data_IF_469363665161
#
_entry.id   IF_469363665161
#
_cell.length_a   1.000
_cell.length_b   1.000
_cell.length_c   1.000
_cell.angle_alpha   90.00
_cell.angle_beta   90.00
_cell.angle_gamma   90.00
#
_symmetry.space_group_name_H-M   'P 1'
#
loop_
_entity.id
_entity.type
_entity.pdbx_description
1 polymer ?
#
# COMPACT_ATOMS: atom_id res chain seq x y z
N UNK A 1 -23.76 -22.16 -4.36
CA UNK A 1 -23.42 -20.77 -5.45
C UNK A 1 -23.09 -19.88 -4.14
N UNK A 2 -21.46 -20.31 -3.55
CA UNK A 2 -20.66 -19.38 -3.49
C UNK A 2 -19.86 -18.28 -4.22
N UNK A 3 -20.73 -17.52 -4.90
CA UNK A 3 -20.16 -16.82 -5.51
C UNK A 3 -19.29 -15.71 -4.50
N UNK A 4 -18.40 -15.76 -3.82
CA UNK A 4 -17.66 -14.72 -3.01
C UNK A 4 -16.67 -14.01 -4.24
N UNK A 5 -17.19 -12.59 -4.16
CA UNK A 5 -16.63 -11.85 -5.63
C UNK A 5 -15.42 -11.55 -4.50
N UNK A 6 -14.22 -12.77 -5.40
CA UNK A 6 -12.55 -11.86 -4.56
C UNK A 6 -12.09 -10.87 -5.07
N UNK A 7 -12.24 -9.66 -4.23
CA UNK A 7 -11.77 -8.39 -4.58
C UNK A 7 -10.46 -8.57 -4.50
N UNK A 8 -10.18 -8.54 -6.17
CA UNK A 8 -8.52 -8.68 -6.45
C UNK A 8 -7.61 -6.90 -6.25
N UNK A 9 -6.75 -6.78 -5.84
CA UNK A 9 -6.09 -5.37 -5.88
C UNK A 9 -5.31 -5.90 -6.50
N UNK A 10 -5.12 -5.18 -7.34
CA UNK A 10 -4.15 -5.17 -9.17
C UNK A 10 -2.90 -3.90 -8.43
N UNK A 11 -2.96 -3.12 -7.58
CA UNK A 11 -2.26 -1.32 -7.60
C UNK A 11 -1.97 -0.86 -5.95
N UNK A 12 -1.18 -0.73 -5.45
CA UNK A 12 -1.09 0.07 -4.17
C UNK A 12 -0.03 1.75 -4.56
N UNK A 13 -0.80 2.48 -4.50
CA UNK A 13 0.06 3.79 -4.77
C UNK A 13 0.29 4.09 -2.87
N UNK A 14 1.40 4.51 -2.82
CA UNK A 14 1.65 5.78 -1.48
C UNK A 14 2.34 6.54 -1.74
N UNK A 15 1.44 7.81 -1.27
CA UNK A 15 2.36 9.09 -1.55
C UNK A 15 2.75 9.08 0.00
N UNK A 16 3.77 10.17 0.00
CA UNK A 16 4.70 10.49 1.37
C UNK A 16 4.99 12.44 1.12
N UNK A 17 5.37 12.71 2.75
CA UNK A 17 5.45 13.91 3.03
C UNK A 17 4.16 15.06 3.10
N UNK A 18 3.03 14.70 2.18
CA UNK A 18 1.67 15.45 2.16
C UNK A 18 0.62 14.09 2.74
N UNK A 19 0.03 14.10 3.22
CA UNK A 19 -0.87 13.35 3.74
C UNK A 19 -2.16 14.21 3.16
N UNK A 20 -3.14 13.15 2.32
CA UNK A 20 -4.45 14.05 1.82
C UNK A 20 -5.47 13.66 2.94
N UNK A 21 -5.51 14.48 4.07
CA UNK A 21 -6.14 14.85 5.38
C UNK A 21 -6.37 16.12 5.20
N UNK A 22 -7.47 16.40 5.59
CA UNK A 22 -8.11 17.83 5.70
C UNK A 22 -8.05 18.86 4.57
N UNK A 23 -7.58 18.05 3.31
CA UNK A 23 -7.78 18.85 2.04
C UNK A 23 -9.01 18.68 1.39
N UNK A 24 -9.97 18.70 1.91
CA UNK A 24 -11.42 18.92 1.35
C UNK A 24 -11.99 18.01 0.14
N UNK A 25 -12.41 18.81 -0.81
CA UNK A 25 -12.78 18.56 -2.47
C UNK A 25 -11.31 18.40 -2.84
N UNK A 26 -10.29 18.99 -2.95
CA UNK A 26 -9.76 18.94 -3.59
C UNK A 26 -8.89 17.80 -3.56
N UNK A 27 -8.40 17.41 -2.32
CA UNK A 27 -7.72 15.55 -2.00
C UNK A 27 -8.58 14.64 -2.64
N UNK A 28 -10.40 14.85 -3.25
CA UNK A 28 -10.55 13.73 -3.01
C UNK A 28 -10.55 13.73 -4.81
N UNK A 29 -10.62 15.12 -5.27
CA UNK A 29 -10.67 14.87 -7.16
C UNK A 29 -9.58 14.50 -7.16
N UNK A 30 -7.74 14.89 -6.59
CA UNK A 30 -6.87 14.40 -6.64
C UNK A 30 -6.91 13.02 -6.98
N UNK A 31 -7.16 12.33 -5.63
CA UNK A 31 -7.26 11.00 -5.86
C UNK A 31 -7.89 10.20 -7.30
N UNK A 32 -8.66 10.90 -7.66
CA UNK A 32 -9.59 10.67 -8.86
C UNK A 32 -9.08 10.34 -9.90
N UNK A 33 -8.23 11.50 -10.08
CA UNK A 33 -7.11 11.65 -11.30
C UNK A 33 -5.99 10.86 -11.15
N UNK A 34 -5.71 10.42 -10.33
CA UNK A 34 -4.70 9.77 -10.08
C UNK A 34 -5.22 8.03 -10.11
N UNK A 35 -6.40 7.59 -9.86
CA UNK A 35 -7.01 6.39 -10.17
C UNK A 35 -6.95 6.23 -11.27
N UNK A 36 -7.58 7.01 -12.35
CA UNK A 36 -8.35 7.38 -13.30
C UNK A 36 -6.89 7.03 -14.26
N UNK A 37 -5.59 7.95 -14.34
CA UNK A 37 -4.41 7.78 -14.72
C UNK A 37 -3.80 6.94 -14.54
N UNK A 38 -3.57 6.05 -13.30
CA UNK A 38 -3.00 4.75 -12.90
C UNK A 38 -3.51 3.69 -13.24
N UNK A 39 -4.85 3.55 -13.43
CA UNK A 39 -5.82 2.33 -13.62
C UNK A 39 -5.34 2.68 -15.63
N UNK A 40 -5.79 3.20 -16.25
CA UNK A 40 -5.27 3.56 -17.59
C UNK A 40 -3.64 2.94 -17.73
N UNK A 41 -3.19 3.38 -17.14
CA UNK A 41 -1.09 3.15 -17.61
C UNK A 41 -1.18 1.43 -17.32
N UNK A 42 -1.52 0.63 -16.03
CA UNK A 42 -1.75 -0.20 -16.08
C UNK A 42 -2.26 -0.81 -16.92
N UNK A 43 -3.26 -0.44 -17.18
CA UNK A 43 -4.50 -1.83 -18.08
C UNK A 43 -3.54 -1.71 -19.58
N UNK A 44 -2.70 -0.74 -20.12
CA UNK A 44 -1.98 -0.57 -20.93
C UNK A 44 -0.87 -1.43 -21.41
N UNK A 45 -0.41 -0.97 -19.86
CA UNK A 45 0.94 -2.24 -19.93
C UNK A 45 0.31 -3.86 -20.48
N UNK A 46 -0.15 -3.99 -18.95
CA UNK A 46 -0.90 -5.21 -19.33
C UNK A 46 -1.13 -6.10 -20.70
N UNK A 47 -1.65 -5.16 -21.35
CA UNK A 47 -1.52 -5.27 -23.06
C UNK A 47 -0.97 -5.84 -23.79
N UNK A 48 0.27 -4.95 -23.44
CA UNK A 48 1.46 -5.14 -24.30
C UNK A 48 1.66 -6.70 -23.96
N UNK A 49 1.61 -7.59 -22.72
CA UNK A 49 2.60 -8.51 -21.73
C UNK A 49 1.87 -9.78 -22.40
N UNK A 50 0.77 -9.66 -22.69
CA UNK A 50 0.00 -10.92 -22.86
C UNK A 50 -0.73 -10.95 -23.69
N UNK A 51 -0.14 -12.15 -24.80
CA UNK A 51 -1.34 -12.92 -26.08
C UNK A 51 -2.23 -12.80 -25.78
N UNK A 52 -3.23 -12.32 -26.08
CA UNK A 52 -4.27 -12.23 -26.24
C UNK A 52 -5.50 -11.80 -25.45
N UNK A 53 -5.22 -11.82 -24.19
CA UNK A 53 -6.61 -11.14 -23.11
C UNK A 53 -5.80 -9.57 -22.58
N UNK A 54 -6.72 -8.31 -22.84
CA UNK A 54 -6.62 -7.41 -22.36
C UNK A 54 -7.14 -7.43 -21.22
N UNK A 55 -6.21 -7.59 -19.85
CA UNK A 55 -7.32 -7.61 -18.34
C UNK A 55 -7.10 -6.18 -18.18
N UNK A 56 -8.24 -5.23 -18.24
CA UNK A 56 -8.71 -4.32 -18.21
C UNK A 56 -8.38 -4.11 -15.84
N UNK A 57 -7.50 -3.16 -15.40
CA UNK A 57 -6.92 -2.66 -14.31
C UNK A 57 -8.50 -1.71 -14.21
N UNK A 58 -9.26 -2.15 -13.13
CA UNK A 58 -10.75 -0.78 -12.90
C UNK A 58 -9.80 -0.27 -11.37
N UNK A 59 -10.83 0.88 -11.26
CA UNK A 59 -10.18 1.87 -10.16
C UNK A 59 -10.58 1.18 -8.95
N UNK A 60 -11.32 0.36 -9.12
CA UNK A 60 -11.95 -0.40 -7.51
C UNK A 60 -11.13 -1.08 -7.26
N UNK A 61 -9.45 -1.82 -8.35
CA UNK A 61 -8.68 -2.64 -7.72
C UNK A 61 -7.29 -1.99 -7.20
N UNK A 62 -7.57 -0.36 -6.96
CA UNK A 62 -6.78 -0.03 -6.98
C UNK A 62 -6.77 0.40 -5.47
N UNK A 63 -5.74 0.64 -4.60
CA UNK A 63 -5.44 1.32 -2.99
C UNK A 63 -4.35 2.38 -3.39
N UNK A 64 -4.97 3.30 -2.55
CA UNK A 64 -4.29 4.45 -2.43
C UNK A 64 -4.05 4.81 -0.59
N UNK A 65 -2.75 4.95 -0.29
CA UNK A 65 -2.07 5.66 1.21
C UNK A 65 -1.70 6.82 1.00
N UNK A 66 -1.67 7.46 2.03
CA UNK A 66 -0.71 8.85 2.03
C UNK A 66 -0.19 9.13 3.55
N UNK A 67 0.76 10.07 3.79
CA UNK A 67 1.45 10.51 5.01
C UNK A 67 2.28 11.14 4.98
N UNK A 68 2.33 12.18 5.61
CA UNK A 68 2.69 13.78 6.00
C UNK A 68 2.09 14.77 6.70
N UNK A 69 2.44 15.93 5.85
CA UNK A 69 1.91 17.16 6.27
C UNK A 69 0.74 17.23 5.96
N UNK A 70 -0.44 17.22 7.12
CA UNK A 70 -1.86 17.56 7.50
C UNK A 70 -2.20 19.28 6.66
N UNK A 71 -3.16 18.92 5.92
CA UNK A 71 -3.87 20.31 5.52
C UNK A 71 -3.26 21.09 4.31
N UNK A 72 -1.85 20.69 3.73
CA UNK A 72 -1.69 20.95 3.16
C UNK A 72 -2.03 20.67 1.43
N UNK A 73 -2.00 20.98 0.28
CA UNK A 73 -2.50 20.97 -0.98
C UNK A 73 -1.86 19.55 -1.35
N UNK A 74 -2.44 18.58 -2.05
CA UNK A 74 -2.01 17.44 -2.10
C UNK A 74 -1.22 17.38 -3.66
N UNK A 75 0.15 17.54 -3.65
CA UNK A 75 0.88 17.55 -4.90
C UNK A 75 0.60 16.46 -6.29
N UNK A 76 -0.68 16.55 -6.61
CA UNK A 76 -1.20 15.31 -7.80
C UNK A 76 -0.54 15.62 -8.96
N UNK A 77 -0.11 16.64 -9.77
CA UNK A 77 0.61 16.86 -11.12
C UNK A 77 1.78 16.58 -10.99
N UNK A 78 2.65 16.55 -9.61
CA UNK A 78 4.20 16.04 -9.21
C UNK A 78 3.89 14.07 -9.30
N UNK A 79 2.93 13.46 -9.09
CA UNK A 79 2.66 12.36 -8.45
C UNK A 79 2.06 11.84 -10.04
N UNK A 80 1.22 12.47 -10.68
CA UNK A 80 0.84 11.94 -11.97
C UNK A 80 1.78 12.02 -12.82
N UNK A 81 2.79 13.17 -13.03
CA UNK A 81 4.18 12.87 -14.17
C UNK A 81 4.79 11.71 -13.98
N UNK A 82 4.97 11.54 -12.54
CA UNK A 82 6.02 10.24 -12.30
C UNK A 82 5.45 8.64 -12.19
N UNK A 83 4.03 8.83 -12.80
CA UNK A 83 3.31 7.46 -12.40
C UNK A 83 3.94 6.54 -13.39
N UNK A 84 4.15 6.88 -15.00
CA UNK A 84 4.74 6.12 -16.25
C UNK A 84 6.36 5.25 -15.53
N UNK A 85 7.00 6.27 -15.41
CA UNK A 85 8.13 5.91 -14.70
C UNK A 85 8.52 4.62 -14.06
N UNK A 86 7.41 4.93 -12.51
CA UNK A 86 6.90 3.95 -11.29
C UNK A 86 6.83 2.55 -11.93
N UNK A 87 5.72 2.61 -12.62
CA UNK A 87 4.95 1.48 -13.79
C UNK A 87 5.70 0.86 -14.20
N UNK A 88 6.71 1.40 -15.33
CA UNK A 88 7.97 0.91 -16.33
C UNK A 88 8.85 0.04 -15.19
N UNK A 89 9.68 0.75 -13.82
CA UNK A 89 10.78 -0.45 -13.25
C UNK A 89 9.81 -1.33 -12.59
N UNK A 90 8.39 -1.13 -11.70
CA UNK A 90 7.71 -2.43 -11.24
C UNK A 90 7.68 -3.43 -11.90
N UNK A 91 7.89 -3.34 -13.54
CA UNK A 91 7.96 -4.47 -14.14
C UNK A 91 8.81 -4.81 -14.90
N UNK A 92 10.02 -3.74 -15.01
CA UNK A 92 11.49 -4.29 -15.33
C UNK A 92 12.69 -4.91 -14.20
N UNK A 93 12.06 -4.88 -13.17
CA UNK A 93 13.16 -4.88 -12.00
C UNK A 93 12.53 -5.43 -11.15
N UNK A 94 12.86 -7.06 -10.95
CA UNK A 94 12.56 -7.52 -9.60
C UNK A 94 14.07 -8.02 -9.14
N UNK A 95 13.97 -7.37 -8.31
CA UNK A 95 15.42 -7.39 -6.96
C UNK A 95 14.65 -7.10 -5.73
N UNK A 96 15.08 -8.00 -4.79
CA UNK A 96 15.27 -7.27 -3.25
C UNK A 96 15.64 -6.45 -2.86
N UNK A 97 16.33 -5.54 -3.79
CA UNK A 97 16.63 -4.15 -3.40
C UNK A 97 15.51 -3.27 -3.30
N UNK A 98 13.84 -3.40 -4.19
CA UNK A 98 13.31 -2.72 -4.63
C UNK A 98 12.37 -2.80 -2.88
N UNK A 99 12.58 -3.53 -2.68
CA UNK A 99 11.54 -3.80 -0.87
C UNK A 99 11.99 -3.08 -0.35
N UNK A 100 13.48 -2.63 0.15
CA UNK A 100 14.56 -1.84 0.59
C UNK A 100 14.29 -0.42 0.44
N UNK A 101 14.21 0.06 -1.06
CA UNK A 101 13.71 0.86 -1.86
C UNK A 101 12.18 1.47 -1.23
N UNK A 102 11.43 0.37 -1.34
CA UNK A 102 10.07 1.21 -1.00
C UNK A 102 9.79 1.02 0.38
N UNK A 103 9.93 0.75 1.18
CA UNK A 103 10.52 0.91 2.80
C UNK A 103 11.18 2.26 2.74
N UNK A 104 11.83 2.44 2.84
CA UNK A 104 12.46 4.20 2.77
C UNK A 104 12.12 5.03 1.38
N UNK A 105 11.19 4.48 0.81
CA UNK A 105 10.17 5.83 -0.03
C UNK A 105 9.01 6.49 1.04
N UNK A 106 8.00 4.92 1.83
CA UNK A 106 7.84 5.94 2.92
C UNK A 106 7.76 6.36 4.00
N UNK A 107 9.22 6.34 4.30
CA UNK A 107 9.12 7.17 5.40
C UNK A 107 9.31 8.41 5.79
N UNK A 108 9.17 8.85 7.17
CA UNK A 108 8.76 10.42 7.19
C UNK A 108 9.72 10.84 8.43
N UNK A 109 9.67 10.84 9.67
CA UNK A 109 10.52 11.14 10.32
C UNK A 109 11.66 9.15 11.33
N UNK A 110 11.25 8.64 10.28
CA UNK A 110 11.57 6.95 10.23
C UNK A 110 13.47 7.03 10.38
N UNK A 111 14.23 6.67 10.97
CA UNK A 111 15.78 6.75 10.90
C UNK A 111 15.90 5.35 10.04
N UNK A 112 14.97 4.57 10.14
CA UNK A 112 15.60 3.29 8.99
C UNK A 112 14.68 2.33 8.71
N UNK A 113 14.42 1.86 7.60
CA UNK A 113 13.83 1.30 6.62
C UNK A 113 13.10 -0.01 7.83
N UNK A 114 11.76 -0.13 7.79
CA UNK A 114 11.26 -1.21 8.52
C UNK A 114 10.74 -2.38 7.55
N UNK A 115 11.67 -3.40 7.30
CA UNK A 115 10.64 -4.65 6.63
C UNK A 115 10.76 -5.72 7.31
N UNK A 116 10.29 -6.93 6.80
CA UNK A 116 9.83 -8.31 7.49
C UNK A 116 9.74 -8.84 6.17
N UNK A 117 10.29 -10.20 6.08
CA UNK A 117 10.18 -11.15 5.18
C UNK A 117 10.28 -12.53 6.05
N UNK A 118 8.90 -13.67 5.84
CA UNK A 118 9.08 -14.94 6.59
C UNK A 118 7.87 -15.98 5.61
N UNK A 119 8.30 -17.12 5.53
CA UNK A 119 7.86 -18.41 4.80
C UNK A 119 7.55 -19.49 5.78
N UNK A 120 6.73 -19.89 5.34
CA UNK A 120 5.88 -20.79 6.14
C UNK A 120 5.31 -22.08 4.96
N UNK A 121 5.42 -23.03 5.31
CA UNK A 121 4.98 -24.24 4.70
C UNK A 121 3.79 -24.42 5.29
N UNK A 122 2.93 -24.89 5.03
CA UNK A 122 1.50 -25.00 5.02
C UNK A 122 0.55 -26.32 3.98
N UNK A 123 0.31 -27.33 4.91
CA UNK A 123 0.24 -28.34 3.50
C UNK A 123 1.72 -28.81 2.72
N UNK A 124 1.49 -28.43 1.49
CA UNK A 124 2.11 -28.74 0.06
C UNK A 124 2.78 -27.66 -0.35
N UNK A 125 2.13 -26.47 0.21
CA UNK A 125 2.20 -25.16 -0.48
C UNK A 125 3.49 -24.22 0.52
N UNK A 126 4.52 -23.36 -0.12
CA UNK A 126 5.16 -22.58 0.52
C UNK A 126 4.38 -21.19 0.51
N UNK A 127 4.09 -20.93 1.66
CA UNK A 127 4.02 -19.39 2.03
C UNK A 127 4.77 -18.52 2.43
N UNK A 128 4.30 -17.00 1.40
CA UNK A 128 5.50 -16.07 1.40
C UNK A 128 5.03 -15.01 2.15
N UNK A 129 5.14 -14.62 3.34
CA UNK A 129 4.71 -12.84 3.75
C UNK A 129 5.95 -12.01 3.89
N UNK A 130 5.56 -10.90 3.38
CA UNK A 130 6.19 -9.65 3.36
C UNK A 130 5.59 -8.63 3.65
N UNK A 131 6.32 -8.14 4.54
CA UNK A 131 5.95 -6.54 5.49
C UNK A 131 7.04 -5.41 5.21
N UNK A 132 6.15 -4.29 4.81
CA UNK A 132 6.75 -2.61 4.92
C UNK A 132 6.20 -2.03 5.93
N UNK A 133 6.88 -0.85 6.57
CA UNK A 133 5.75 -0.09 7.61
C UNK A 133 7.40 0.67 7.81
N UNK A 134 6.13 2.09 8.40
CA UNK A 134 6.70 3.38 8.71
C UNK A 134 6.09 3.81 9.96
N UNK A 135 6.67 4.44 10.66
CA UNK A 135 6.52 5.03 11.78
C UNK A 135 7.50 5.17 12.67
N UNK A 136 7.77 6.14 13.02
CA UNK A 136 8.77 6.66 14.62
C UNK A 136 8.65 7.55 15.36
N UNK A 137 7.32 8.31 15.35
CA UNK A 137 6.80 9.36 16.05
C UNK A 137 4.91 9.50 16.42
N UNK A 138 4.87 9.98 17.09
CA UNK A 138 3.30 10.00 17.35
C UNK A 138 2.75 8.40 16.89
N UNK A 139 3.32 7.33 17.46
CA UNK A 139 3.07 6.14 17.66
C UNK A 139 2.73 5.51 19.13
N UNK A 140 1.23 5.19 19.45
CA UNK A 140 0.89 5.03 20.52
C UNK A 140 -0.07 3.25 20.47
N UNK A 141 -0.59 2.83 21.44
CA UNK A 141 -1.33 1.65 20.94
C UNK A 141 -2.79 2.60 20.93
N UNK A 142 -3.00 1.12 19.87
CA UNK A 142 -4.31 1.64 18.87
C UNK A 142 -3.81 2.67 17.70
N UNK A 143 -2.56 2.58 17.15
CA UNK A 143 -2.03 3.09 16.06
C UNK A 143 -2.68 3.93 15.15
N UNK A 144 -2.69 5.16 14.64
CA UNK A 144 -3.62 6.07 13.96
C UNK A 144 -2.18 6.64 13.22
N UNK A 145 -1.35 6.17 13.16
CA UNK A 145 0.05 6.90 12.39
C UNK A 145 1.00 6.12 11.37
N UNK A 146 1.08 5.15 12.28
CA UNK A 146 1.41 3.85 11.40
C UNK A 146 0.97 2.89 9.93
N UNK A 147 1.69 3.54 8.78
CA UNK A 147 1.75 2.53 7.47
C UNK A 147 2.08 1.14 7.56
N UNK A 148 1.37 0.57 7.47
CA UNK A 148 1.88 -0.89 7.32
C UNK A 148 0.81 -1.67 6.10
N UNK A 149 2.13 -2.56 5.40
CA UNK A 149 1.54 -3.41 4.08
C UNK A 149 2.27 -4.11 4.23
N UNK A 150 1.37 -5.14 4.38
CA UNK A 150 1.67 -6.94 3.81
C UNK A 150 1.08 -7.67 3.14
N UNK A 151 1.58 -8.13 2.48
CA UNK A 151 2.02 -8.70 1.02
C UNK A 151 1.81 -10.43 0.88
N UNK A 152 1.32 -11.43 0.76
CA UNK A 152 1.77 -12.62 0.83
C UNK A 152 0.88 -13.40 0.02
N UNK A 153 1.43 -14.66 -1.00
CA UNK A 153 1.00 -15.40 -2.08
C UNK A 153 -0.50 -16.52 -1.21
N UNK A 154 -0.56 -16.30 -0.56
CA UNK A 154 -1.49 -17.02 0.82
C UNK A 154 -2.95 -16.50 -0.01
N UNK A 155 -4.08 -17.75 -1.05
CA UNK A 155 -5.22 -17.49 -1.17
C UNK A 155 -6.55 -17.63 -0.23
N UNK A 156 -6.18 -16.20 0.63
CA UNK A 156 -6.82 -16.18 1.66
C UNK A 156 -8.47 -15.26 1.60
N UNK A 157 -9.33 -16.16 2.09
CA UNK A 157 -11.03 -15.54 2.10
C UNK A 157 -11.00 -14.30 3.07
N UNK A 158 -11.60 -13.32 2.35
CA UNK A 158 -11.53 -11.61 3.42
C UNK A 158 -11.62 -11.42 4.62
N UNK A 159 -12.95 -12.68 4.99
CA UNK A 159 -13.17 -12.30 6.29
C UNK A 159 -11.86 -13.31 7.28
N UNK A 160 -11.53 -14.18 6.72
CA UNK A 160 -10.78 -14.98 7.73
C UNK A 160 -9.48 -13.96 7.60
N UNK A 161 -8.87 -13.43 6.40
CA UNK A 161 -7.79 -12.40 6.48
C UNK A 161 -7.85 -11.27 7.73
N UNK A 162 -9.30 -10.54 7.96
CA UNK A 162 -9.74 -9.54 8.29
C UNK A 162 -9.38 -9.95 9.87
N UNK A 163 -10.01 -11.33 10.44
CA UNK A 163 -9.67 -11.99 11.49
C UNK A 163 -8.61 -12.26 12.15
N UNK A 164 -7.56 -12.92 11.24
CA UNK A 164 -5.76 -13.16 11.22
C UNK A 164 -5.27 -11.81 11.23
N UNK A 165 -5.91 -10.97 11.01
CA UNK A 165 -5.04 -9.43 11.02
C UNK A 165 -5.02 -8.95 12.18
N UNK A 166 -6.59 -8.60 12.55
CA UNK A 166 -6.67 -8.11 13.33
C UNK A 166 -6.79 -8.57 14.85
N UNK A 167 -6.04 -10.33 14.77
CA UNK A 167 -5.48 -11.18 15.99
C UNK A 167 -3.90 -10.68 15.82
N UNK A 168 -3.26 -10.59 14.89
CA UNK A 168 -2.18 -10.36 14.46
C UNK A 168 -1.54 -8.52 14.98
N UNK A 169 -2.10 -7.95 14.67
CA UNK A 169 -2.15 -6.17 15.09
C UNK A 169 -2.09 -6.11 16.18
N UNK A 170 -3.26 -6.92 17.10
CA UNK A 170 -3.28 -6.88 18.84
C UNK A 170 -2.61 -6.80 19.33
N UNK A 171 -1.27 -7.67 19.28
CA UNK A 171 -0.26 -8.41 19.56
C UNK A 171 0.96 -7.67 19.07
N UNK A 172 0.89 -7.37 17.61
CA UNK A 172 2.29 -6.77 17.56
C UNK A 172 1.97 -5.05 17.39
N UNK A 173 1.55 -4.41 16.19
CA UNK A 173 1.59 -3.04 15.66
C UNK A 173 1.01 -2.19 17.13
N UNK A 174 0.10 -2.40 17.39
CA UNK A 174 -1.15 -1.94 18.29
C UNK A 174 -0.95 -2.18 20.32
N UNK A 175 0.35 -3.09 19.80
CA UNK A 175 1.27 -3.02 21.39
C UNK A 175 2.71 -2.25 20.99
N UNK A 176 2.76 -1.50 20.59
CA UNK A 176 3.94 -0.36 20.23
C UNK A 176 3.95 0.87 20.93
N UNK A 177 4.65 1.50 21.26
CA UNK A 177 4.29 2.91 21.81
C UNK A 177 5.96 3.28 21.55
N UNK A 178 6.04 4.87 21.24
CA UNK A 178 7.30 5.69 21.27
C UNK A 178 7.06 6.87 21.99
N UNK A 179 6.19 7.52 22.04
CA UNK A 179 6.09 8.62 22.38
C UNK A 179 4.85 8.97 23.23
N UNK A 180 4.22 8.05 23.45
CA UNK A 180 2.62 7.73 23.57
C UNK A 180 1.39 8.62 23.04
N UNK A 181 1.91 9.49 22.02
CA UNK A 181 0.98 10.29 21.09
C UNK A 181 0.21 9.81 20.12
N UNK A 182 -1.00 9.58 19.95
CA UNK A 182 -1.65 9.31 18.61
C UNK A 182 -1.93 10.57 18.05
N UNK A 183 -2.02 9.61 16.63
CA UNK A 183 -1.92 10.98 15.21
C UNK A 183 -3.94 10.91 15.54
N UNK A 184 -4.40 12.03 15.10
CA UNK A 184 -5.51 12.32 14.85
C UNK A 184 -6.53 12.49 13.56
N UNK A 185 -5.61 12.04 12.76
CA UNK A 185 -6.08 12.12 11.64
C UNK A 185 -5.12 11.16 10.25
N UNK A 186 -4.42 10.66 10.57
CA UNK A 186 -3.88 9.64 9.68
C UNK A 186 -4.40 8.35 9.38
#
# INVERSE_FOLDING_TARGET
NNNSHKKTIKGLLVNTKNANTFTGKQGKESIDILAKNLSRILTIKESKNRKGTTETVKIKDLIFASTGVIGEDFPVEKIRERLPDLVERLRNEHNKMYWIKMASAIMTTDTKPKLAYEEVIIGDELIKISGIAKGSGMIAPNLATMLSFIFTNADINSNLLKTLLKRAVSNSFNAITVDSDQSTND
#
